data_IF_146776770106
#
_entry.id   IF_146776770106
#
_cell.length_a   1.000
_cell.length_b   1.000
_cell.length_c   1.000
_cell.angle_alpha   90.00
_cell.angle_beta   90.00
_cell.angle_gamma   90.00
#
_symmetry.space_group_name_H-M   'P 1'
#
loop_
_entity.id
_entity.type
_entity.pdbx_description
1 polymer ?
#
# COMPACT_ATOMS: atom_id res chain seq x y z
N UNK A 1 -5.19 15.39 17.39
CA UNK A 1 -4.81 14.99 16.40
C UNK A 1 -5.88 13.58 15.96
N UNK A 2 -6.57 14.01 14.73
CA UNK A 2 -7.19 12.60 13.95
C UNK A 2 -6.59 11.76 13.98
N UNK A 3 -6.21 10.71 14.29
CA UNK A 3 -5.18 9.49 13.31
C UNK A 3 -6.09 8.62 12.73
N UNK A 4 -7.65 9.04 12.96
CA UNK A 4 -8.54 8.46 12.22
C UNK A 4 -8.54 8.70 10.96
N UNK A 5 -7.79 10.29 10.80
CA UNK A 5 -8.19 10.67 9.54
C UNK A 5 -7.41 10.32 7.87
N UNK A 6 -6.20 9.92 8.71
CA UNK A 6 -5.07 9.06 7.97
C UNK A 6 -5.54 7.82 7.10
N UNK A 7 -5.65 7.00 8.33
CA UNK A 7 -6.30 5.40 7.87
C UNK A 7 -7.68 5.70 7.07
N UNK A 8 -8.36 6.71 7.25
CA UNK A 8 -9.70 6.56 6.31
C UNK A 8 -9.12 7.05 4.79
N UNK A 9 -8.82 8.02 4.69
CA UNK A 9 -7.50 8.63 3.32
C UNK A 9 -7.02 8.07 2.99
N UNK A 10 -6.04 6.76 3.38
CA UNK A 10 -4.87 6.35 2.99
C UNK A 10 -5.91 5.03 2.19
N UNK A 11 -6.82 4.57 3.11
CA UNK A 11 -7.82 3.18 2.71
C UNK A 11 -8.90 3.48 1.39
N UNK A 12 -9.49 5.02 1.85
CA UNK A 12 -10.39 4.97 0.48
C UNK A 12 -9.78 5.45 -1.01
N UNK A 13 -8.50 5.90 -0.50
CA UNK A 13 -7.26 5.86 -2.01
C UNK A 13 -7.24 4.69 -2.76
N UNK A 14 -6.69 3.68 -1.92
CA UNK A 14 -6.62 2.82 -2.72
C UNK A 14 -7.72 1.79 -2.88
N UNK A 15 -8.85 1.90 -2.37
CA UNK A 15 -10.25 1.63 -2.67
C UNK A 15 -10.91 2.14 -4.24
N UNK A 16 -9.52 3.30 -4.79
CA UNK A 16 -9.93 3.99 -6.10
C UNK A 16 -8.88 3.38 -6.75
N UNK A 17 -8.32 3.08 -6.49
CA UNK A 17 -6.66 2.52 -7.21
C UNK A 17 -7.09 0.98 -7.81
N UNK A 18 -7.80 0.11 -6.68
CA UNK A 18 -7.54 -1.35 -7.10
C UNK A 18 -9.20 -1.29 -7.75
N UNK A 19 -9.18 -2.03 -9.21
CA UNK A 19 -10.74 -1.94 -9.32
C UNK A 19 -11.81 -2.96 -8.89
N UNK A 20 -12.99 -2.79 -8.28
CA UNK A 20 -13.84 -3.44 -7.66
C UNK A 20 -13.72 -5.21 -8.38
N UNK A 21 -13.32 -5.44 -9.53
CA UNK A 21 -13.02 -7.27 -10.06
C UNK A 21 -11.61 -7.51 -9.27
N UNK A 22 -10.94 -6.62 -9.11
CA UNK A 22 -9.65 -7.00 -8.95
C UNK A 22 -9.19 -7.53 -7.26
N UNK A 23 -8.47 -8.25 -7.53
CA UNK A 23 -8.35 -9.11 -5.62
C UNK A 23 -6.92 -8.17 -5.21
N UNK A 24 -7.13 -8.18 -3.79
CA UNK A 24 -6.06 -7.68 -3.27
C UNK A 24 -6.17 -8.19 -1.84
N UNK A 25 -4.12 -8.96 -1.56
CA UNK A 25 -4.12 -9.24 -0.16
C UNK A 25 -3.56 -8.40 0.47
N UNK A 26 -2.95 -8.25 1.76
CA UNK A 26 -2.12 -7.44 2.86
C UNK A 26 -1.26 -8.70 2.92
N UNK A 27 -0.06 -7.68 3.19
CA UNK A 27 0.90 -8.72 3.77
C UNK A 27 1.02 -8.68 5.23
N UNK A 28 1.21 -9.92 5.85
CA UNK A 28 1.02 -9.92 7.25
C UNK A 28 -0.13 -9.11 8.58
N UNK A 29 -0.17 -7.67 8.33
CA UNK A 29 -1.77 -7.40 9.14
C UNK A 29 -2.02 -6.56 8.01
N UNK A 30 -3.22 -5.97 8.36
CA UNK A 30 -4.35 -4.84 7.50
C UNK A 30 -5.27 -5.07 8.74
N UNK A 31 -5.38 -3.44 9.38
CA UNK A 31 -6.56 -3.24 10.67
C UNK A 31 -7.88 -3.05 9.86
N UNK A 32 -8.89 -3.78 10.79
CA UNK A 32 -10.07 -3.54 10.50
C UNK A 32 -10.72 -2.23 9.88
N UNK A 33 -10.06 -1.27 10.23
CA UNK A 33 -10.33 -0.04 9.39
C UNK A 33 -10.23 0.24 8.22
N UNK A 34 -9.23 -0.32 7.74
CA UNK A 34 -8.52 -0.39 6.18
C UNK A 34 -9.29 -1.63 5.06
N UNK A 35 -9.87 -2.41 6.20
CA UNK A 35 -11.04 -3.07 5.38
C UNK A 35 -12.29 -2.47 5.62
N UNK A 36 -12.82 -2.10 6.45
CA UNK A 36 -13.78 -1.27 6.54
C UNK A 36 -14.10 0.03 5.48
N UNK A 37 -12.90 0.45 5.15
CA UNK A 37 -13.08 1.87 4.29
C UNK A 37 -12.86 1.55 3.02
N UNK A 38 -12.00 0.20 2.52
CA UNK A 38 -11.91 -0.37 1.43
C UNK A 38 -12.85 -0.76 0.78
N UNK A 39 -14.25 -1.15 1.73
CA UNK A 39 -15.26 -1.59 1.28
C UNK A 39 -14.89 -2.72 0.63
N UNK A 40 -14.35 -3.85 1.27
CA UNK A 40 -14.34 -5.52 0.51
C UNK A 40 -13.13 -6.09 1.52
N UNK A 41 -13.00 -7.20 1.69
CA UNK A 41 -12.31 -8.35 2.34
C UNK A 41 -10.96 -8.21 1.90
N UNK A 42 -10.06 -8.09 2.77
CA UNK A 42 -8.86 -8.37 2.45
C UNK A 42 -7.94 -9.05 2.90
N UNK A 43 -7.62 -10.12 2.22
CA UNK A 43 -6.89 -11.54 3.48
C UNK A 43 -5.65 -11.24 3.51
N UNK A 44 -5.06 -11.37 4.69
CA UNK A 44 -3.51 -11.66 5.27
C UNK A 44 -2.99 -12.86 4.90
N UNK A 45 -1.96 -12.71 4.37
CA UNK A 45 -0.70 -13.59 3.71
C UNK A 45 0.02 -13.32 4.30
N UNK A 46 0.85 -14.35 6.13
CA UNK A 46 2.46 -14.00 6.38
C UNK A 46 3.02 -14.47 5.63
N UNK A 47 2.89 -15.47 4.73
CA UNK A 47 4.41 -16.27 4.22
C UNK A 47 4.70 -15.19 2.21
N UNK A 48 5.84 -14.71 2.70
CA UNK A 48 6.23 -14.22 1.28
C UNK A 48 6.54 -14.59 -0.04
N UNK A 49 6.32 -16.27 -0.11
CA UNK A 49 6.35 -16.78 -1.02
C UNK A 49 4.99 -17.07 -1.79
N UNK A 50 4.07 -17.71 -0.37
CA UNK A 50 2.78 -17.35 -1.38
C UNK A 50 1.80 -15.56 -1.88
N UNK A 51 3.03 -14.64 -1.16
CA UNK A 51 2.18 -13.57 -1.29
C UNK A 51 2.88 -13.27 -3.00
N UNK A 52 4.22 -13.45 -2.99
CA UNK A 52 4.56 -13.28 -4.34
C UNK A 52 3.96 -14.09 -5.39
N UNK A 53 3.53 -15.50 -5.76
CA UNK A 53 2.54 -15.87 -5.74
C UNK A 53 1.25 -15.27 -6.76
N UNK A 54 0.85 -14.48 -5.36
CA UNK A 54 -0.66 -13.92 -5.92
C UNK A 54 -0.25 -12.79 -6.46
N UNK A 55 0.95 -12.13 -6.78
CA UNK A 55 1.41 -10.67 -7.14
C UNK A 55 1.50 -11.43 -8.72
N UNK A 56 2.46 -12.14 -8.75
CA UNK A 56 2.71 -13.07 -10.19
C UNK A 56 1.08 -12.57 -10.87
N UNK A 57 0.62 -13.65 -10.06
CA UNK A 57 -0.73 -13.64 -11.17
C UNK A 57 -1.65 -12.53 -11.03
N UNK A 58 -1.27 -11.28 -11.14
CA UNK A 58 -1.66 -10.12 -11.20
C UNK A 58 -2.60 -10.23 -9.76
N UNK A 59 -2.36 -10.02 -8.97
CA UNK A 59 -3.81 -9.64 -7.79
C UNK A 59 -2.54 -8.05 -7.00
N UNK A 60 -3.31 -7.41 -6.74
CA UNK A 60 -2.86 -6.38 -5.58
C UNK A 60 -2.34 -6.61 -4.29
N UNK A 61 -1.20 -6.37 -3.68
CA UNK A 61 -0.55 -6.62 -3.14
C UNK A 61 -0.62 -5.02 -1.79
N UNK A 62 -1.18 -5.12 -0.32
CA UNK A 62 -0.86 -4.34 0.38
C UNK A 62 -0.19 -4.52 1.41
N UNK A 63 0.58 -3.55 1.87
CA UNK A 63 2.05 -3.76 3.04
C UNK A 63 2.11 -2.92 3.47
N UNK A 64 2.02 -2.56 5.08
CA UNK A 64 2.15 -1.34 5.97
C UNK A 64 3.20 -1.68 7.13
N UNK A 65 3.71 -0.61 7.76
CA UNK A 65 4.84 -0.25 8.29
C UNK A 65 6.15 -0.85 8.13
N UNK A 66 6.46 -1.94 8.96
CA UNK A 66 7.85 -2.59 8.38
C UNK A 66 8.20 -3.89 7.64
N UNK A 67 6.55 -4.29 6.88
CA UNK A 67 6.24 -5.00 5.64
C UNK A 67 6.30 -3.97 4.27
N UNK A 68 5.83 -3.10 4.66
CA UNK A 68 5.96 -1.77 4.13
C UNK A 68 7.46 -1.82 3.34
N UNK A 69 7.93 -1.33 4.21
CA UNK A 69 9.71 -1.13 4.06
C UNK A 69 10.37 -1.84 3.75
N UNK A 70 10.08 -3.43 4.13
CA UNK A 70 10.85 -4.55 3.94
C UNK A 70 10.67 -5.15 2.19
N UNK A 71 9.38 -5.15 1.43
CA UNK A 71 8.79 -5.15 -0.05
C UNK A 71 9.72 -3.99 -0.78
N UNK A 72 9.90 -2.94 -0.12
CA UNK A 72 10.27 -1.94 -1.33
C UNK A 72 11.19 -1.78 -1.21
N UNK A 73 12.33 -2.71 0.07
CA UNK A 73 13.96 -2.74 0.14
C UNK A 73 14.25 -4.20 -0.76
N UNK A 74 13.54 -5.09 -0.62
CA UNK A 74 13.79 -6.10 -1.81
C UNK A 74 13.32 -6.14 -3.36
N UNK A 75 12.69 -4.66 -3.25
CA UNK A 75 12.37 -4.54 -5.07
C UNK A 75 12.07 -5.46 -6.14
N UNK A 76 11.51 -6.45 -5.40
CA UNK A 76 10.48 -8.25 -5.93
C UNK A 76 9.32 -7.18 -7.04
N UNK A 77 8.59 -6.67 -5.94
CA UNK A 77 7.45 -5.64 -5.65
C UNK A 77 7.81 -4.14 -6.38
N UNK A 78 6.62 -4.31 -7.34
CA UNK A 78 6.65 -2.72 -7.86
C UNK A 78 6.02 -2.22 -7.49
N UNK A 79 6.17 -1.40 -6.63
CA UNK A 79 5.42 -0.05 -5.93
C UNK A 79 4.80 0.77 -7.00
N UNK A 80 3.42 0.93 -6.99
CA UNK A 80 2.20 1.36 -7.58
C UNK A 80 1.66 3.15 -6.75
N UNK A 81 1.88 2.92 -5.36
CA UNK A 81 1.34 4.04 -4.57
C UNK A 81 2.18 3.67 -3.56
N UNK A 82 2.38 5.12 -2.46
CA UNK A 82 2.86 5.11 -1.21
C UNK A 82 2.21 6.17 -0.52
N UNK A 83 2.04 5.75 0.33
CA UNK A 83 1.40 6.62 1.40
C UNK A 83 2.54 6.95 2.96
N UNK A 84 2.50 7.94 3.46
CA UNK A 84 3.44 8.32 4.44
C UNK A 84 2.88 8.00 5.25
N UNK A 85 1.14 8.25 5.39
CA UNK A 85 0.89 7.70 6.97
C UNK A 85 -0.56 6.94 6.16
N UNK A 86 -0.61 5.29 6.44
CA UNK A 86 -1.64 4.87 6.36
C UNK A 86 -2.09 3.97 7.16
N UNK A 87 -1.63 3.83 8.02
CA UNK A 87 -2.65 3.64 9.91
C UNK A 87 -1.85 3.96 11.41
N UNK A 88 -2.36 3.63 11.87
CA UNK A 88 -1.37 4.19 13.62
C UNK A 88 -1.49 2.72 14.09
N UNK A 89 -0.39 2.42 14.84
CA UNK A 89 0.24 1.54 15.96
C UNK A 89 1.09 2.54 16.63
N UNK A 90 0.98 1.76 17.93
CA UNK A 90 1.07 2.73 19.23
C UNK A 90 1.55 4.22 19.30
N UNK A 91 0.86 4.79 18.28
CA UNK A 91 0.70 5.92 18.14
C UNK A 91 1.22 6.82 17.58
N UNK A 92 2.41 5.99 16.69
CA UNK A 92 2.75 6.63 15.84
C UNK A 92 2.04 6.34 14.05
N UNK A 93 2.27 6.89 13.48
CA UNK A 93 1.63 7.08 11.80
C UNK A 93 2.88 6.02 11.31
N UNK A 94 2.10 4.76 10.48
CA UNK A 94 3.09 4.24 10.12
C UNK A 94 2.64 4.05 8.15
N UNK A 95 3.56 4.03 7.36
CA UNK A 95 3.52 4.06 5.78
C UNK A 95 3.30 3.18 5.74
N UNK A 96 2.17 3.30 4.25
CA UNK A 96 1.95 2.14 3.56
C UNK A 96 1.92 1.82 2.11
N UNK A 97 2.11 0.94 0.96
CA UNK A 97 2.63 0.71 -0.15
C UNK A 97 1.20 -0.57 -0.63
N UNK A 98 0.95 0.30 -1.72
CA UNK A 98 0.33 -0.65 -2.82
C UNK A 98 0.81 -1.29 -4.06
N UNK A 99 1.10 -2.72 -4.24
CA UNK A 99 2.07 -2.91 -5.16
C UNK A 99 1.21 -3.73 -6.47
N UNK A 100 1.50 -3.36 -7.05
CA UNK A 100 1.28 -4.49 -8.83
C UNK A 100 2.08 -4.28 -10.11
N UNK A 101 1.88 -5.72 -10.58
CA UNK A 101 3.08 -5.89 -11.38
C UNK A 101 3.17 -5.06 -12.53
N UNK A 102 1.98 -4.51 -12.86
CA UNK A 102 1.49 -3.61 -14.32
C UNK A 102 0.77 -2.22 -14.02
N UNK A 103 0.37 -1.90 -13.28
CA UNK A 103 -0.71 -1.12 -12.84
C UNK A 103 0.32 0.53 -13.17
N UNK A 104 -0.49 1.48 -13.20
CA UNK A 104 0.21 2.81 -13.49
C UNK A 104 0.65 3.34 -12.19
N UNK A 105 1.58 4.29 -11.97
CA UNK A 105 2.21 4.36 -10.59
C UNK A 105 1.47 5.85 -10.60
N UNK A 106 0.79 5.54 -9.40
CA UNK A 106 -0.05 7.12 -8.65
C UNK A 106 0.46 7.86 -7.92
N UNK A 107 1.10 9.05 -8.45
CA UNK A 107 1.68 9.90 -7.91
C UNK A 107 0.73 10.51 -6.81
N UNK A 108 0.76 11.11 -5.50
CA UNK A 108 0.13 12.46 -4.68
C UNK A 108 0.59 13.00 -5.14
N UNK A 109 -0.53 14.45 -5.99
CA UNK A 109 -0.80 15.70 -5.69
C UNK A 109 -0.28 16.52 -4.59
N UNK A 110 0.52 17.29 -4.27
CA UNK A 110 1.02 17.44 -3.14
C UNK A 110 2.11 16.90 -2.53
N UNK A 111 3.05 16.81 -3.34
CA UNK A 111 4.80 16.17 -2.54
C UNK A 111 5.35 17.50 -4.12
N UNK A 112 5.45 18.49 -3.38
CA UNK A 112 6.93 19.01 -3.76
C UNK A 112 8.18 19.42 -3.40
N UNK A 113 9.01 18.90 -4.47
CA UNK A 113 10.26 19.03 -4.53
C UNK A 113 11.02 17.40 -4.19
N UNK A 114 12.04 16.81 -4.63
CA UNK A 114 12.61 17.41 -5.38
C UNK A 114 13.09 17.02 -6.70
N UNK A 115 12.76 17.72 -7.91
CA UNK A 115 13.57 17.56 -9.00
C UNK A 115 15.25 17.50 -8.95
N UNK A 116 15.87 16.56 -9.04
CA UNK A 116 17.18 16.68 -8.86
C UNK A 116 18.39 16.25 -10.35
N UNK A 117 18.66 17.74 -10.48
CA UNK A 117 19.07 17.42 -12.14
C UNK A 117 19.76 16.09 -12.36
N UNK A 118 19.95 15.12 -13.68
CA UNK A 118 20.98 15.27 -14.23
C UNK A 118 22.57 16.24 -14.48
N UNK A 119 23.43 15.97 -14.13
CA UNK A 119 24.36 16.45 -14.87
C UNK A 119 24.60 16.57 -16.23
N UNK A 120 25.11 17.13 -16.55
CA UNK A 120 25.27 17.65 -18.23
C UNK A 120 26.09 17.50 -18.94
#
# INVERSE_FOLDING_TARGET
MDTNRYSRAFSQKIARIVPGSDKLAAYGYVSNRTVQYFGRVIPSIEDKPVLYRYYEQGNWILATGKRSEELNKDGQFRSVFYGKKADSRNRENVPGTLFHKSAPIVKIDGSSGAVEKGPK
#
